data_IF_394679764784
#
_entry.id   IF_394679764784
#
_cell.length_a   1.000
_cell.length_b   1.000
_cell.length_c   1.000
_cell.angle_alpha   90.00
_cell.angle_beta   90.00
_cell.angle_gamma   90.00
#
_symmetry.space_group_name_H-M   'P 1'
#
loop_
_entity.id
_entity.type
_entity.pdbx_description
1 polymer ?
#
# COMPACT_ATOMS: atom_id res chain seq x y z
N UNK A 1 -3.98 -0.96 -32.28
CA UNK A 1 -5.21 -1.80 -31.58
C UNK A 1 -5.01 -1.53 -30.21
N UNK A 2 -5.83 -0.76 -29.49
CA UNK A 2 -5.79 0.13 -28.04
C UNK A 2 -6.04 -1.75 -27.23
N UNK A 3 -5.22 -2.17 -26.51
CA UNK A 3 -5.78 -2.82 -25.51
C UNK A 3 -5.86 -2.26 -24.18
N UNK A 4 -7.57 -2.72 -24.13
CA UNK A 4 -8.39 -2.04 -22.70
C UNK A 4 -7.75 -2.99 -21.76
N UNK A 5 -6.74 -2.96 -21.15
CA UNK A 5 -6.59 -3.55 -20.44
C UNK A 5 -7.69 -3.15 -19.13
N UNK A 6 -8.42 -4.51 -18.76
CA UNK A 6 -9.34 -4.19 -17.54
C UNK A 6 -8.71 -3.58 -16.34
N UNK A 7 -8.84 -2.76 -15.85
CA UNK A 7 -9.01 -2.28 -14.42
C UNK A 7 -8.93 -3.36 -13.53
N UNK A 8 -7.74 -3.40 -12.75
CA UNK A 8 -7.74 -5.05 -11.82
C UNK A 8 -9.13 -4.26 -10.52
N UNK A 9 -9.81 -5.01 -9.72
CA UNK A 9 -10.19 -4.42 -8.93
C UNK A 9 -9.73 -3.86 -7.77
N UNK A 10 -10.54 -2.89 -7.41
CA UNK A 10 -9.65 -2.18 -6.26
C UNK A 10 -10.33 -2.50 -4.71
N UNK A 11 -9.56 -3.25 -3.99
CA UNK A 11 -9.74 -4.02 -2.40
C UNK A 11 -9.43 -2.47 -1.89
N UNK A 12 -10.34 -2.09 -0.95
CA UNK A 12 -10.21 -0.74 0.06
C UNK A 12 -10.64 -1.46 1.22
N UNK A 13 -9.98 -0.81 2.15
CA UNK A 13 -10.69 -1.10 3.38
C UNK A 13 -9.17 -0.28 4.74
N UNK A 14 -9.49 -0.76 5.96
CA UNK A 14 -8.66 -0.06 7.01
C UNK A 14 -7.47 -0.83 7.59
N UNK A 15 -6.24 -0.61 7.69
CA UNK A 15 -5.47 -1.72 8.17
C UNK A 15 -4.43 -0.75 8.85
N UNK A 16 -3.16 -1.05 9.38
CA UNK A 16 -2.19 -0.86 10.39
C UNK A 16 -1.38 -0.19 9.82
N UNK A 17 -0.70 0.28 9.53
CA UNK A 17 0.98 0.83 9.12
C UNK A 17 2.06 0.54 10.43
N UNK A 18 2.92 -0.19 9.72
CA UNK A 18 4.08 0.18 10.71
C UNK A 18 5.65 0.28 10.04
N UNK A 19 5.86 1.03 10.26
CA UNK A 19 7.57 1.70 9.95
C UNK A 19 8.53 2.01 10.54
N UNK A 20 9.32 2.26 10.75
CA UNK A 20 10.56 2.64 12.13
C UNK A 20 10.03 3.86 12.60
N UNK A 21 9.94 3.73 13.97
CA UNK A 21 9.11 4.52 14.73
C UNK A 21 7.54 4.87 14.60
N UNK A 22 6.83 4.42 13.86
CA UNK A 22 5.51 4.82 13.47
C UNK A 22 4.69 3.57 13.56
N UNK A 23 3.47 3.24 13.99
CA UNK A 23 2.60 2.11 14.00
C UNK A 23 0.83 2.40 14.11
N UNK A 24 0.32 2.59 12.87
CA UNK A 24 -0.93 3.54 13.33
C UNK A 24 -1.55 2.66 12.41
N UNK A 25 -3.02 3.26 11.91
CA UNK A 25 -4.28 3.18 11.49
C UNK A 25 -4.05 3.47 10.50
N UNK A 26 -4.57 3.18 9.19
CA UNK A 26 -4.46 3.91 7.57
C UNK A 26 -5.42 3.29 6.38
N UNK A 27 -5.88 4.47 6.50
CA UNK A 27 -6.75 4.08 4.78
C UNK A 27 -5.85 3.04 3.92
N UNK A 28 -6.07 1.86 2.95
CA UNK A 28 -5.78 1.70 1.78
C UNK A 28 -6.79 1.20 0.91
N UNK A 29 -6.30 1.76 -0.71
CA UNK A 29 -6.74 1.05 -1.46
C UNK A 29 -5.47 0.08 -2.19
N UNK A 30 -6.06 -1.44 -2.90
CA UNK A 30 -5.20 -1.92 -3.31
C UNK A 30 -5.58 -2.76 -4.55
N UNK A 31 -4.82 -2.57 -5.76
CA UNK A 31 -5.00 -2.94 -7.35
C UNK A 31 -5.09 -4.36 -7.08
N UNK A 32 -5.44 -4.90 -7.68
CA UNK A 32 -5.91 -6.36 -7.49
C UNK A 32 -6.84 -7.16 -6.02
N UNK A 33 -6.36 -8.47 -6.22
CA UNK A 33 -6.80 -9.06 -5.06
C UNK A 33 -5.24 -10.18 -3.98
N UNK A 34 -5.41 -9.27 -2.63
CA UNK A 34 -4.23 -9.32 -1.88
C UNK A 34 -4.55 -10.69 -1.51
N UNK A 35 -5.10 -11.29 -1.30
CA UNK A 35 -5.25 -12.91 -0.99
C UNK A 35 -4.70 -13.77 -1.95
N UNK A 36 -4.70 -13.53 -3.32
CA UNK A 36 -4.15 -14.18 -4.43
C UNK A 36 -3.02 -14.07 -4.62
N UNK A 37 -2.23 -13.05 -4.00
CA UNK A 37 -0.98 -12.68 -3.86
C UNK A 37 0.20 -14.28 -3.38
N UNK A 38 0.86 -14.52 -4.21
CA UNK A 38 1.80 -15.86 -4.12
C UNK A 38 3.14 -14.93 -3.92
N UNK A 39 4.29 -15.78 -3.24
CA UNK A 39 5.86 -15.52 -3.57
C UNK A 39 6.15 -15.67 -4.84
N UNK A 40 6.65 -14.66 -5.36
CA UNK A 40 6.84 -14.93 -6.67
C UNK A 40 6.92 -13.30 -7.26
N UNK A 41 7.25 -13.13 -8.49
CA UNK A 41 7.36 -12.04 -8.99
C UNK A 41 6.30 -10.80 -9.33
N UNK A 42 4.84 -11.60 -9.01
CA UNK A 42 3.62 -10.15 -9.01
C UNK A 42 4.12 -9.46 -7.56
N UNK A 43 4.09 -8.15 -8.21
CA UNK A 43 3.76 -6.90 -6.86
C UNK A 43 2.20 -6.67 -7.15
N UNK A 44 1.78 -6.41 -6.10
CA UNK A 44 0.26 -5.62 -6.25
C UNK A 44 0.80 -4.18 -6.03
N UNK A 45 -0.43 -3.27 -6.45
CA UNK A 45 0.45 -1.70 -6.61
C UNK A 45 -0.99 -1.32 -5.54
N UNK A 46 -0.47 -0.46 -4.46
CA UNK A 46 -1.69 0.66 -3.92
C UNK A 46 -1.61 1.88 -3.70
N UNK A 47 -2.37 2.46 -2.59
CA UNK A 47 -2.07 3.48 -1.99
C UNK A 47 -2.77 3.46 -0.96
N UNK A 48 -1.85 4.37 0.51
CA UNK A 48 -2.19 4.41 1.87
C UNK A 48 -2.70 5.50 1.69
N UNK A 49 -3.69 6.12 2.18
CA UNK A 49 -3.91 7.21 3.12
C UNK A 49 -3.69 7.56 4.76
N UNK A 50 -3.24 8.52 5.18
CA UNK A 50 -3.16 9.08 6.41
C UNK A 50 -3.04 10.29 7.03
N UNK A 51 -2.11 10.94 7.63
CA UNK A 51 -1.85 12.23 8.35
C UNK A 51 -0.72 12.54 6.74
N UNK A 52 -0.42 13.73 6.64
CA UNK A 52 0.16 14.38 5.32
C UNK A 52 2.18 14.42 6.40
N UNK A 53 1.77 14.23 7.57
CA UNK A 53 2.73 14.04 8.09
C UNK A 53 3.35 12.32 8.12
N UNK A 54 2.63 11.64 8.51
CA UNK A 54 2.91 9.98 8.23
C UNK A 54 3.24 9.85 6.99
N UNK A 55 2.43 10.19 5.85
CA UNK A 55 2.23 9.77 4.32
C UNK A 55 3.94 9.98 3.81
N UNK A 56 4.09 11.20 4.74
CA UNK A 56 5.49 11.79 4.18
C UNK A 56 6.80 10.70 4.81
N UNK A 57 6.38 10.93 6.12
CA UNK A 57 7.50 9.98 6.82
C UNK A 57 7.64 8.19 6.36
N UNK A 58 6.57 8.05 5.84
CA UNK A 58 6.22 6.13 5.53
C UNK A 58 7.26 6.40 4.22
N UNK A 59 6.59 7.19 3.40
CA UNK A 59 7.90 7.71 2.08
C UNK A 59 9.24 7.72 2.10
N UNK A 60 9.19 8.57 3.29
CA UNK A 60 10.60 8.76 3.60
C UNK A 60 11.80 7.48 4.05
N UNK A 61 10.59 6.40 4.76
CA UNK A 61 11.73 5.33 5.53
C UNK A 61 11.94 4.74 4.17
N UNK A 62 10.75 4.55 3.03
CA UNK A 62 10.75 3.70 1.67
C UNK A 62 10.17 2.20 1.90
N UNK A 63 10.37 1.57 2.98
CA UNK A 63 9.60 0.28 3.40
C UNK A 63 8.48 0.47 4.48
N UNK A 64 7.87 -0.57 4.55
CA UNK A 64 7.26 -0.59 5.41
C UNK A 64 6.27 -1.70 5.58
N UNK A 65 4.86 -1.96 7.04
CA UNK A 65 4.61 -3.41 7.12
C UNK A 65 3.23 -2.97 6.99
N UNK A 66 2.19 -3.48 5.68
CA UNK A 66 0.76 -2.73 5.63
C UNK A 66 0.10 -3.97 6.73
N UNK A 67 -0.31 -4.01 7.60
CA UNK A 67 -1.41 -5.28 8.52
C UNK A 67 -2.95 -4.97 7.74
N UNK A 68 -3.41 -5.83 6.89
CA UNK A 68 -4.94 -6.04 6.66
C UNK A 68 -5.77 -6.04 7.65
N UNK A 69 -6.71 -5.72 7.76
CA UNK A 69 -7.97 -5.78 8.81
C UNK A 69 -8.12 -7.74 8.53
N UNK A 70 -7.71 -8.09 7.36
CA UNK A 70 -7.98 -10.32 7.59
C UNK A 70 -6.58 -10.25 8.76
N UNK A 71 -5.70 -9.63 9.24
CA UNK A 71 -4.75 -9.92 9.73
C UNK A 71 -3.75 -10.32 8.90
N UNK A 72 -3.74 -9.93 7.71
CA UNK A 72 -2.56 -10.82 6.62
C UNK A 72 -2.11 -9.37 6.87
N UNK A 73 -0.31 -9.71 7.11
CA UNK A 73 0.58 -8.69 6.98
C UNK A 73 1.71 -8.61 5.52
N UNK A 74 1.89 -7.71 5.21
CA UNK A 74 2.41 -7.51 3.36
C UNK A 74 3.45 -6.55 3.80
N UNK A 75 4.89 -6.58 3.23
CA UNK A 75 5.67 -5.89 3.14
C UNK A 75 5.41 -4.80 2.10
N UNK A 76 5.59 -3.92 2.46
CA UNK A 76 5.39 -2.59 1.29
C UNK A 76 6.61 -1.61 0.78
N UNK A 77 6.48 -1.61 -0.45
CA UNK A 77 7.99 -0.68 -0.91
C UNK A 77 6.71 0.85 -1.12
N UNK A 78 7.36 1.80 -0.45
CA UNK A 78 7.05 3.20 -1.06
C UNK A 78 7.58 3.46 -2.17
N UNK A 79 6.51 3.78 -3.39
CA UNK A 79 6.89 4.28 -4.62
C UNK A 79 7.16 5.89 -5.09
N UNK A 80 6.17 6.38 -4.23
CA UNK A 80 5.69 7.92 -4.30
C UNK A 80 4.83 7.90 -3.32
N UNK A 81 4.86 9.91 -3.07
CA UNK A 81 4.54 10.70 -2.06
C UNK A 81 4.12 12.06 -2.57
N UNK A 82 3.24 12.31 -3.14
CA UNK A 82 3.19 13.80 -3.72
C UNK A 82 3.17 15.18 -2.05
N UNK A 83 3.99 15.96 -1.93
CA UNK A 83 4.06 16.68 -1.27
C UNK A 83 3.21 17.84 -0.66
N UNK A 84 2.83 17.27 0.93
CA UNK A 84 1.69 17.90 1.06
C UNK A 84 0.38 17.26 1.19
N UNK A 85 0.28 16.11 0.23
CA UNK A 85 -1.15 14.77 0.59
C UNK A 85 -0.97 13.85 1.33
N UNK A 86 -2.09 13.37 1.73
CA UNK A 86 -2.40 12.19 2.69
C UNK A 86 -2.00 10.97 1.88
N UNK A 87 -2.07 11.22 0.96
CA UNK A 87 -1.71 9.90 0.28
C UNK A 87 -0.37 9.71 0.07
N UNK A 88 -0.24 8.13 -0.18
CA UNK A 88 1.25 7.22 -0.76
C UNK A 88 1.22 5.93 -1.23
N UNK A 89 1.72 6.09 -2.48
CA UNK A 89 1.88 5.18 -3.33
C UNK A 89 2.54 4.05 -2.98
N UNK A 90 2.37 2.64 -3.24
CA UNK A 90 2.96 1.66 -2.47
C UNK A 90 3.13 0.09 -3.69
N UNK A 91 3.82 -0.37 -3.75
CA UNK A 91 3.89 -1.93 -3.75
C UNK A 91 4.08 -2.92 -2.89
N UNK A 92 3.77 -3.92 -3.04
CA UNK A 92 3.25 -5.22 -2.09
C UNK A 92 3.81 -6.72 -2.35
N UNK A 93 4.70 -7.51 -1.70
CA UNK A 93 5.25 -8.31 -1.95
C UNK A 93 4.93 -9.23 -0.32
N UNK A 94 4.73 -10.80 -0.79
CA UNK A 94 5.04 -11.84 -0.45
C UNK A 94 6.13 -12.14 0.24
#
# INVERSE_FOLDING_TARGET
MAYVRKKLPAFVGEGELRYRGFQGQVAYEIQGEPTTLKAGPSRLRGSLTATPEVAKEAFREGEGVLTLETGAQFRITLLGHSSGSDTAYFEMRV
#
